data_IF_144852250010
#
_entry.id   IF_144852250010
#
_cell.length_a   1.000
_cell.length_b   1.000
_cell.length_c   1.000
_cell.angle_alpha   90.00
_cell.angle_beta   90.00
_cell.angle_gamma   90.00
#
_symmetry.space_group_name_H-M   'P 1'
#
loop_
_entity.id
_entity.type
_entity.pdbx_description
1 polymer ?
#
# COMPACT_ATOMS: atom_id res chain seq x y z
N UNK A 1 -34.55 60.25 12.19
CA UNK A 1 -34.50 59.15 13.14
C UNK A 1 -35.06 57.83 12.12
N UNK A 2 -34.82 57.53 10.70
CA UNK A 2 -35.17 56.19 10.48
C UNK A 2 -34.18 54.72 10.43
N UNK A 3 -34.62 54.12 11.37
CA UNK A 3 -33.76 52.89 11.99
C UNK A 3 -33.32 51.70 10.74
N UNK A 4 -32.48 51.61 10.13
CA UNK A 4 -32.07 50.93 9.42
C UNK A 4 -32.06 49.46 9.64
N UNK A 5 -32.73 48.65 9.35
CA UNK A 5 -32.41 47.14 9.77
C UNK A 5 -32.20 46.62 8.71
N UNK A 6 -30.88 45.97 9.09
CA UNK A 6 -30.09 45.52 8.13
C UNK A 6 -30.15 43.81 8.48
N UNK A 7 -31.19 43.25 7.03
CA UNK A 7 -31.57 41.84 7.03
C UNK A 7 -29.95 40.96 6.55
N UNK A 8 -29.17 40.94 7.86
CA UNK A 8 -28.62 39.82 7.22
C UNK A 8 -29.18 38.42 6.44
N UNK A 9 -29.05 38.54 5.25
CA UNK A 9 -29.46 37.33 4.24
C UNK A 9 -27.95 36.30 4.23
N UNK A 10 -28.21 35.22 5.24
CA UNK A 10 -27.27 34.17 5.24
C UNK A 10 -27.63 33.55 3.99
N UNK A 11 -26.65 33.60 3.09
CA UNK A 11 -26.76 32.73 1.75
C UNK A 11 -25.64 31.44 1.93
N UNK A 12 -26.96 30.17 2.45
CA UNK A 12 -26.69 28.75 2.54
C UNK A 12 -25.83 28.68 1.14
N UNK A 13 -25.33 28.41 1.14
CA UNK A 13 -24.68 27.98 -0.17
C UNK A 13 -25.09 26.59 -0.05
N UNK A 14 -25.68 26.44 -1.12
CA UNK A 14 -26.23 24.72 -1.21
C UNK A 14 -25.73 24.11 -2.39
N UNK A 15 -24.28 23.32 -2.26
CA UNK A 15 -23.38 22.93 -2.87
C UNK A 15 -24.70 22.26 -4.07
N UNK A 16 -24.46 22.51 -5.23
CA UNK A 16 -25.35 21.74 -6.36
C UNK A 16 -24.76 20.47 -6.30
N UNK A 17 -26.20 19.59 -5.98
CA UNK A 17 -25.48 18.10 -6.05
C UNK A 17 -25.39 18.15 -7.62
N UNK A 18 -24.02 17.45 -8.00
CA UNK A 18 -23.28 17.20 -9.01
C UNK A 18 -24.20 16.29 -9.77
N UNK A 19 -24.64 17.01 -10.41
CA UNK A 19 -25.72 16.11 -11.88
C UNK A 19 -24.08 14.92 -12.34
N UNK A 20 -24.50 13.79 -12.14
CA UNK A 20 -23.63 13.28 -12.90
C UNK A 20 -23.45 12.71 -14.01
N UNK A 21 -22.14 12.91 -14.47
CA UNK A 21 -22.07 12.95 -15.91
C UNK A 21 -22.21 11.80 -16.28
N UNK A 22 -23.19 11.49 -17.51
CA UNK A 22 -23.51 10.92 -18.51
C UNK A 22 -22.16 9.44 -18.51
N UNK A 23 -23.25 8.09 -18.48
CA UNK A 23 -22.32 6.98 -18.89
C UNK A 23 -21.00 6.98 -18.97
N UNK A 24 -20.34 7.04 -17.93
CA UNK A 24 -18.89 7.14 -17.61
C UNK A 24 -18.11 7.14 -16.06
N UNK A 25 -17.69 7.22 -15.58
CA UNK A 25 -16.47 7.50 -14.24
C UNK A 25 -15.36 6.66 -14.62
N UNK A 26 -14.23 7.50 -14.31
CA UNK A 26 -12.95 7.58 -13.64
C UNK A 26 -12.00 7.87 -12.68
N UNK A 27 -11.23 7.38 -12.17
CA UNK A 27 -10.35 7.72 -10.87
C UNK A 27 -8.43 7.08 -10.94
N UNK A 28 -8.16 8.40 -10.27
CA UNK A 28 -6.65 7.68 -10.40
C UNK A 28 -6.06 8.19 -8.60
N UNK A 29 -5.71 7.45 -7.89
CA UNK A 29 -4.37 8.12 -7.00
C UNK A 29 -3.75 8.71 -7.50
N UNK A 30 -2.83 9.81 -6.70
CA UNK A 30 -1.49 10.25 -6.82
C UNK A 30 -1.15 10.51 -5.97
N UNK A 31 0.62 10.45 -5.54
CA UNK A 31 1.08 9.81 -5.46
C UNK A 31 0.71 7.97 -6.30
N UNK A 32 0.97 7.79 -7.47
CA UNK A 32 0.79 5.63 -7.54
C UNK A 32 1.29 4.97 -6.44
N UNK A 33 0.53 4.05 -5.96
CA UNK A 33 1.56 3.07 -4.82
C UNK A 33 2.64 2.69 -5.84
N UNK A 34 4.22 2.07 -5.10
CA UNK A 34 5.06 2.01 -6.07
C UNK A 34 5.06 0.80 -5.98
N UNK A 35 5.63 -0.22 -7.17
CA UNK A 35 5.69 -1.62 -7.41
C UNK A 35 7.31 -2.19 -6.39
N UNK A 36 6.79 -3.29 -5.89
CA UNK A 36 7.91 -3.97 -5.29
C UNK A 36 7.72 -5.52 -4.92
N UNK A 37 8.58 -6.47 -4.50
CA UNK A 37 8.25 -7.48 -4.63
C UNK A 37 7.68 -7.82 -3.47
N UNK A 38 6.45 -9.56 -3.69
CA UNK A 38 5.62 -10.05 -2.60
C UNK A 38 6.48 -10.41 -1.85
N UNK A 39 7.97 -10.38 -1.32
CA UNK A 39 8.95 -11.14 -0.27
C UNK A 39 8.28 -12.39 -0.02
N UNK A 40 8.81 -13.33 -1.06
CA UNK A 40 8.37 -15.23 -0.80
C UNK A 40 9.15 -15.50 0.49
N UNK A 41 8.48 -15.97 1.00
CA UNK A 41 8.75 -16.72 2.24
C UNK A 41 9.65 -18.03 1.43
N UNK A 42 9.86 -18.40 0.58
CA UNK A 42 10.23 -19.89 0.16
C UNK A 42 11.51 -18.77 -0.17
N UNK A 43 11.97 -17.98 -0.45
CA UNK A 43 13.34 -17.34 -0.97
C UNK A 43 13.77 -16.64 0.39
N UNK A 44 13.48 -15.90 0.76
CA UNK A 44 13.52 -15.44 2.51
C UNK A 44 14.99 -13.96 1.72
N UNK A 45 14.50 -13.58 1.47
CA UNK A 45 15.14 -12.36 0.98
C UNK A 45 15.49 -11.10 1.51
N UNK A 46 14.09 -11.15 2.84
CA UNK A 46 13.92 -10.26 4.02
C UNK A 46 15.49 -10.65 4.81
N UNK A 47 15.92 -12.12 5.19
CA UNK A 47 17.01 -12.66 5.61
C UNK A 47 17.67 -12.82 5.30
N UNK A 48 17.82 -13.22 3.88
CA UNK A 48 18.99 -13.82 3.15
C UNK A 48 19.78 -12.69 2.45
N UNK A 49 18.81 -11.91 1.60
CA UNK A 49 19.19 -10.87 0.40
C UNK A 49 18.78 -11.67 -0.74
N UNK A 50 19.19 -10.87 -1.64
CA UNK A 50 19.36 -11.30 -3.07
C UNK A 50 20.43 -10.90 -3.60
N UNK A 51 20.71 -11.63 -4.73
CA UNK A 51 21.81 -12.51 -5.78
C UNK A 51 22.41 -10.40 -5.90
N UNK A 52 23.98 -10.60 -5.15
CA UNK A 52 24.57 -9.12 -5.25
C UNK A 52 24.02 -8.42 -3.88
N UNK A 53 23.30 -8.95 -3.45
CA UNK A 53 22.99 -8.13 -2.10
C UNK A 53 22.97 -8.35 -1.02
N UNK A 54 23.83 -8.38 -0.37
CA UNK A 54 24.48 -8.69 1.36
C UNK A 54 24.58 -7.19 2.06
N UNK A 55 24.46 -7.08 3.55
CA UNK A 55 24.12 -7.79 3.84
C UNK A 55 22.26 -7.66 3.65
N UNK A 56 21.81 -8.70 4.71
CA UNK A 56 20.18 -8.53 4.11
C UNK A 56 19.69 -7.64 4.71
N UNK A 57 18.61 -7.04 4.22
CA UNK A 57 17.59 -6.05 4.87
C UNK A 57 17.34 -6.12 6.36
N UNK A 58 16.83 -7.61 7.28
CA UNK A 58 16.87 -7.71 8.78
C UNK A 58 17.59 -7.75 9.22
N UNK A 59 19.39 -8.17 8.87
CA UNK A 59 20.36 -7.82 9.22
C UNK A 59 20.70 -6.69 9.18
N UNK A 60 20.89 -5.73 8.25
CA UNK A 60 20.68 -4.24 8.34
C UNK A 60 20.00 -3.57 9.83
N UNK A 61 18.54 -4.14 9.59
CA UNK A 61 17.60 -3.90 10.80
C UNK A 61 18.58 -3.74 12.09
N UNK A 62 18.47 -5.29 12.00
CA UNK A 62 19.01 -5.59 13.94
C UNK A 62 20.50 -4.82 14.03
N UNK A 63 21.19 -4.63 13.16
CA UNK A 63 22.76 -4.19 13.56
C UNK A 63 22.16 -2.47 13.43
N UNK A 64 21.31 -1.60 13.11
CA UNK A 64 20.61 -0.65 13.68
C UNK A 64 20.38 -0.24 14.82
N UNK A 65 19.32 -1.52 15.31
CA UNK A 65 18.60 -1.11 16.26
C UNK A 65 19.75 -1.27 17.53
N UNK A 66 20.63 -2.29 17.07
CA UNK A 66 21.28 -2.44 18.15
C UNK A 66 22.35 -1.57 18.18
N UNK A 67 22.79 -0.89 17.29
CA UNK A 67 23.64 0.67 17.29
C UNK A 67 23.20 1.73 18.14
N UNK A 68 21.66 1.96 18.03
CA UNK A 68 20.73 2.67 18.75
C UNK A 68 20.63 2.18 20.15
N UNK A 69 19.99 1.48 20.65
CA UNK A 69 19.77 0.54 21.87
C UNK A 69 20.88 -0.24 22.67
N UNK A 70 22.04 -0.35 22.40
CA UNK A 70 23.12 -1.71 22.94
C UNK A 70 22.67 -3.04 22.72
N UNK A 71 21.41 -3.11 22.16
CA UNK A 71 20.94 -4.41 21.97
C UNK A 71 20.13 -5.00 20.37
N UNK A 72 20.60 -6.29 20.28
CA UNK A 72 19.93 -6.51 19.12
C UNK A 72 18.59 -7.33 19.68
N UNK A 73 17.58 -6.66 18.85
CA UNK A 73 16.07 -6.53 18.68
C UNK A 73 15.55 -8.04 18.05
N UNK A 74 16.42 -9.07 17.27
CA UNK A 74 16.30 -10.31 16.91
C UNK A 74 15.48 -10.67 15.94
N UNK A 75 15.00 -9.60 14.75
CA UNK A 75 14.32 -9.62 13.79
C UNK A 75 14.61 -10.83 13.09
N UNK A 76 15.87 -10.63 12.59
CA UNK A 76 16.31 -12.31 11.85
C UNK A 76 16.16 -13.53 12.55
N UNK A 77 16.58 -13.17 13.50
CA UNK A 77 16.21 -14.80 14.19
C UNK A 77 14.63 -15.40 14.69
N UNK A 78 13.96 -14.50 14.78
CA UNK A 78 11.95 -14.28 15.17
C UNK A 78 11.55 -15.04 13.24
N UNK A 79 12.46 -13.73 12.39
CA UNK A 79 12.05 -14.35 10.71
C UNK A 79 12.31 -15.37 10.56
N UNK A 80 13.63 -16.32 11.00
CA UNK A 80 14.20 -17.44 10.43
C UNK A 80 13.38 -18.67 10.88
N UNK A 81 12.33 -18.43 11.66
CA UNK A 81 12.02 -19.52 12.84
C UNK A 81 11.10 -19.57 12.22
N UNK A 82 11.37 -21.45 11.19
CA UNK A 82 9.65 -21.61 10.05
C UNK A 82 8.80 -21.76 11.01
N UNK A 83 8.48 -22.08 12.17
CA UNK A 83 7.10 -22.00 12.99
C UNK A 83 6.46 -20.82 12.97
N UNK A 84 6.96 -19.42 12.72
CA UNK A 84 6.26 -17.96 12.76
C UNK A 84 5.76 -18.06 11.67
N UNK A 85 5.99 -18.48 10.33
CA UNK A 85 5.66 -18.71 9.52
C UNK A 85 5.80 -17.80 8.26
N UNK A 86 7.04 -16.90 8.37
CA UNK A 86 7.38 -15.51 7.68
C UNK A 86 8.03 -15.71 6.83
N UNK A 87 9.40 -16.66 6.93
CA UNK A 87 10.69 -17.82 5.89
C UNK A 87 9.95 -19.22 6.24
N UNK A 88 9.87 -19.92 5.11
CA UNK A 88 9.59 -21.24 5.31
C UNK A 88 10.05 -22.46 3.68
N UNK A 89 11.26 -22.50 3.68
CA UNK A 89 11.88 -23.40 2.52
C UNK A 89 10.64 -24.13 1.65
N UNK A 90 9.85 -24.89 2.69
CA UNK A 90 8.79 -25.71 1.95
C UNK A 90 8.18 -24.92 1.31
N UNK A 91 7.73 -23.85 1.77
CA UNK A 91 6.31 -22.55 1.37
C UNK A 91 6.19 -22.76 -0.31
N UNK A 92 5.14 -22.57 -0.59
CA UNK A 92 4.60 -22.67 -2.37
C UNK A 92 5.50 -21.31 -2.65
N UNK A 93 4.96 -21.43 -3.65
CA UNK A 93 6.55 -19.87 -4.68
C UNK A 93 5.58 -18.87 -4.15
N UNK A 94 4.74 -19.16 -4.21
CA UNK A 94 3.45 -17.44 -4.35
C UNK A 94 3.19 -17.21 -2.99
N UNK A 95 3.67 -17.84 -1.73
CA UNK A 95 3.45 -17.33 -0.39
C UNK A 95 4.27 -16.65 -0.25
N UNK A 96 3.99 -15.21 0.14
CA UNK A 96 5.05 -14.22 0.79
C UNK A 96 3.98 -12.99 1.32
N UNK A 97 4.59 -11.48 1.48
CA UNK A 97 4.12 -10.73 2.10
C UNK A 97 3.63 -9.67 1.13
N UNK A 98 2.96 -10.30 0.32
CA UNK A 98 2.44 -9.60 -0.52
C UNK A 98 0.88 -8.30 -0.33
N UNK A 99 0.77 -9.01 0.80
CA UNK A 99 -0.66 -8.27 1.63
C UNK A 99 -0.14 -6.83 2.23
N UNK A 100 1.12 -7.16 3.25
CA UNK A 100 2.83 -6.26 3.92
C UNK A 100 2.59 -5.24 2.94
N UNK A 101 3.72 -5.72 1.13
CA UNK A 101 3.79 -5.14 0.46
C UNK A 101 2.67 -4.08 -0.13
N UNK A 102 1.51 -4.51 -0.30
CA UNK A 102 0.50 -3.97 -1.03
C UNK A 102 -0.28 -2.90 -0.28
N UNK A 103 -0.19 -3.09 1.31
CA UNK A 103 -0.58 -2.07 2.20
C UNK A 103 0.55 -0.71 2.20
N UNK A 104 2.32 -1.52 2.95
CA UNK A 104 2.95 -0.77 2.43
C UNK A 104 2.95 0.45 1.44
N UNK A 105 2.59 0.10 0.23
CA UNK A 105 3.07 0.95 -1.17
C UNK A 105 1.84 1.92 -1.13
N UNK A 106 0.70 1.92 -0.12
CA UNK A 106 -0.36 2.69 -0.24
C UNK A 106 0.02 3.91 1.16
N UNK A 107 0.43 2.92 2.11
CA UNK A 107 0.41 3.95 3.45
C UNK A 107 1.81 4.91 3.67
N UNK A 108 2.65 4.42 3.00
CA UNK A 108 3.93 5.32 2.97
C UNK A 108 4.48 5.35 1.57
N UNK A 109 5.21 6.56 1.86
CA UNK A 109 6.06 7.21 0.46
C UNK A 109 6.80 6.13 -0.03
N UNK A 110 6.91 6.29 -1.58
CA UNK A 110 8.15 5.24 -1.66
C UNK A 110 9.61 5.59 -1.38
N UNK A 111 10.31 4.45 -0.85
CA UNK A 111 12.09 4.80 -0.48
C UNK A 111 12.53 5.17 -2.38
N UNK A 112 13.11 5.89 -2.63
CA UNK A 112 13.36 6.56 -3.67
C UNK A 112 15.18 6.07 -4.03
N UNK A 113 15.70 6.40 -2.82
CA UNK A 113 17.15 6.10 -2.54
C UNK A 113 17.43 5.75 -1.42
N UNK A 114 19.18 5.19 -1.50
CA UNK A 114 19.70 4.95 -0.37
C UNK A 114 19.80 5.80 0.97
N UNK A 115 19.23 5.42 2.19
CA UNK A 115 19.21 6.12 2.79
C UNK A 115 21.31 5.51 4.35
N UNK A 116 21.60 6.55 4.42
CA UNK A 116 22.51 5.90 5.40
C UNK A 116 22.45 6.21 7.06
N UNK A 117 22.23 5.17 7.85
CA UNK A 117 22.05 5.75 9.13
C UNK A 117 23.15 5.12 10.18
N UNK A 118 23.84 5.44 10.77
CA UNK A 118 24.95 5.19 11.66
C UNK A 118 25.76 4.07 10.76
N UNK A 119 26.13 4.76 9.79
CA UNK A 119 27.28 4.18 8.62
C UNK A 119 26.20 3.13 7.78
N UNK A 120 25.32 2.51 8.11
CA UNK A 120 24.19 1.30 7.68
C UNK A 120 24.01 2.05 6.64
N UNK A 121 24.20 1.60 5.06
CA UNK A 121 23.60 2.12 3.86
C UNK A 121 21.98 0.86 3.82
N UNK A 122 20.88 1.25 3.63
CA UNK A 122 19.90 1.26 3.18
C UNK A 122 19.17 1.66 2.10
N UNK A 123 19.48 0.59 1.09
CA UNK A 123 19.02 0.94 -0.46
C UNK A 123 17.62 0.93 -0.68
N UNK A 124 16.70 1.37 -1.47
CA UNK A 124 15.61 0.93 -1.75
C UNK A 124 14.79 -0.22 -1.68
N UNK A 125 15.86 -0.86 -2.03
CA UNK A 125 15.18 -2.70 -1.60
C UNK A 125 14.82 -2.84 -0.23
N UNK A 126 15.90 -2.72 0.89
CA UNK A 126 15.88 -2.75 1.60
C UNK A 126 14.83 -2.05 3.05
N UNK A 127 14.29 -0.63 2.77
CA UNK A 127 13.65 -0.07 2.66
C UNK A 127 12.52 -0.23 2.70
N UNK A 128 12.24 -0.74 1.12
CA UNK A 128 10.63 -1.70 0.67
C UNK A 128 10.12 -3.30 1.50
N UNK A 129 11.55 -3.33 1.53
CA UNK A 129 11.42 -4.86 2.55
C UNK A 129 11.18 -4.74 4.06
N UNK A 130 11.60 -4.11 4.87
CA UNK A 130 11.39 -3.43 5.84
C UNK A 130 9.86 -3.25 6.15
N UNK A 131 9.58 -2.19 5.61
CA UNK A 131 8.37 -1.64 5.23
C UNK A 131 7.37 -2.58 4.99
N UNK A 132 7.44 -3.44 4.16
CA UNK A 132 6.22 -4.75 3.78
C UNK A 132 5.93 -5.69 4.99
N UNK A 133 7.55 -5.70 6.31
CA UNK A 133 6.88 -6.62 7.10
C UNK A 133 6.24 -5.77 8.07
N UNK A 134 6.26 -4.41 7.98
CA UNK A 134 5.51 -3.54 9.22
C UNK A 134 3.99 -3.62 9.25
N UNK A 135 3.98 -3.77 7.91
CA UNK A 135 2.69 -3.68 6.87
C UNK A 135 1.56 -4.91 7.00
N UNK A 136 2.80 -6.27 7.29
CA UNK A 136 2.05 -7.26 7.87
C UNK A 136 0.80 -7.26 8.27
N UNK A 137 0.37 -6.91 8.99
CA UNK A 137 -0.64 -6.37 9.67
C UNK A 137 -0.99 -4.91 9.78
N UNK A 138 -2.36 -4.93 9.25
CA UNK A 138 -3.42 -3.38 9.02
C UNK A 138 -4.91 -3.47 9.53
N UNK A 139 -5.02 -2.50 9.93
CA UNK A 139 -6.28 -1.53 10.32
C UNK A 139 -6.77 -1.75 9.13
N UNK A 140 -7.55 -2.20 8.73
CA UNK A 140 -8.56 -2.11 7.27
C UNK A 140 -10.24 -1.92 6.96
N UNK A 141 -10.07 -1.19 5.99
CA UNK A 141 -11.97 -1.83 5.89
C UNK A 141 -12.13 -3.03 4.82
N UNK A 142 -12.77 -4.17 4.81
CA UNK A 142 -13.16 -5.37 3.96
C UNK A 142 -14.19 -5.59 3.19
N UNK A 143 -14.11 -5.88 2.04
CA UNK A 143 -15.23 -5.71 1.29
C UNK A 143 -15.41 -7.71 0.53
N UNK A 144 -16.51 -8.23 0.66
CA UNK A 144 -16.44 -9.61 0.05
C UNK A 144 -15.92 -10.42 1.20
N UNK A 145 -15.70 -11.63 1.08
CA UNK A 145 -14.96 -12.53 2.42
C UNK A 145 -14.21 -13.22 0.98
N UNK A 146 -13.22 -14.00 1.73
CA UNK A 146 -12.00 -15.10 1.27
C UNK A 146 -12.62 -16.19 0.69
N UNK A 147 -12.97 -16.55 -0.35
CA UNK A 147 -13.65 -18.15 -0.74
C UNK A 147 -12.28 -18.75 -0.25
N UNK A 148 -12.60 -19.76 0.55
CA UNK A 148 -11.75 -21.28 0.94
C UNK A 148 -12.22 -22.35 0.48
N UNK A 149 -13.06 -22.46 -0.95
CA UNK A 149 -14.19 -23.59 -1.97
C UNK A 149 -14.44 -24.68 -0.37
N UNK A 150 -15.21 -23.65 0.14
CA UNK A 150 -15.73 -24.59 1.35
C UNK A 150 -17.17 -24.73 0.54
N UNK A 151 -17.98 -26.05 1.40
CA UNK A 151 -19.28 -25.93 1.33
C UNK A 151 -19.77 -24.42 1.87
N UNK A 152 -20.74 -23.35 1.35
CA UNK A 152 -20.79 -22.43 1.52
C UNK A 152 -20.62 -21.12 1.10
N UNK A 153 -19.68 -20.77 0.97
CA UNK A 153 -18.33 -19.89 0.57
C UNK A 153 -19.48 -19.22 -0.42
N UNK A 154 -19.57 -17.71 -0.79
CA UNK A 154 -20.05 -17.45 -1.91
C UNK A 154 -19.06 -16.90 -2.46
N UNK A 155 -18.78 -17.57 -3.66
CA UNK A 155 -17.78 -17.55 -4.83
C UNK A 155 -18.59 -16.00 -5.38
N UNK A 156 -19.58 -15.02 -4.79
CA UNK A 156 -19.73 -13.66 -5.89
C UNK A 156 -19.55 -12.58 -4.61
N UNK A 157 -19.44 -13.05 -3.32
CA UNK A 157 -19.54 -12.12 -2.11
C UNK A 157 -19.43 -10.85 -2.30
N UNK A 158 -18.69 -10.86 -3.10
CA UNK A 158 -17.65 -9.05 -3.71
C UNK A 158 -19.09 -9.01 -5.08
N UNK A 159 -20.38 -8.18 -4.58
CA UNK A 159 -21.10 -7.99 -5.88
C UNK A 159 -20.77 -6.71 -6.34
N UNK A 160 -21.09 -7.28 -7.87
CA UNK A 160 -20.45 -6.17 -8.51
C UNK A 160 -21.24 -4.53 -8.07
N UNK A 161 -22.40 -4.30 -7.61
CA UNK A 161 -22.73 -2.61 -7.05
C UNK A 161 -21.50 -2.20 -5.86
N UNK A 162 -21.43 -3.38 -4.67
CA UNK A 162 -20.64 -3.14 -3.85
C UNK A 162 -19.06 -2.62 -4.30
N UNK A 163 -18.33 -3.53 -5.33
CA UNK A 163 -17.06 -2.96 -5.99
C UNK A 163 -17.43 -1.86 -6.92
N UNK A 164 -18.75 -1.52 -7.68
CA UNK A 164 -18.61 0.04 -7.95
C UNK A 164 -18.43 1.47 -6.84
N UNK A 165 -19.27 0.79 -6.14
CA UNK A 165 -19.62 1.86 -4.81
C UNK A 165 -18.06 2.12 -4.47
N UNK A 166 -17.18 1.26 -4.24
CA UNK A 166 -15.80 1.32 -3.61
C UNK A 166 -15.09 2.04 -4.42
N UNK A 167 -15.16 1.72 -5.72
CA UNK A 167 -14.25 2.19 -6.79
C UNK A 167 -14.84 3.68 -6.58
N UNK A 168 -15.87 4.21 -6.79
CA UNK A 168 -16.44 5.41 -7.02
C UNK A 168 -15.93 6.46 -5.57
N UNK A 169 -16.34 5.65 -4.44
CA UNK A 169 -16.06 5.87 -2.89
C UNK A 169 -14.68 6.22 -2.19
N UNK A 170 -13.82 5.16 -2.87
CA UNK A 170 -12.39 5.50 -2.55
C UNK A 170 -11.35 6.05 -3.85
N UNK A 171 -11.26 5.64 -4.65
CA UNK A 171 -10.53 6.24 -5.44
C UNK A 171 -11.19 7.12 -6.71
N UNK A 172 -12.06 7.04 -7.57
CA UNK A 172 -13.12 8.40 -7.79
C UNK A 172 -13.41 9.61 -7.14
N UNK A 173 -13.42 9.40 -5.62
CA UNK A 173 -13.20 10.44 -4.76
C UNK A 173 -11.70 11.41 -4.46
N UNK A 174 -11.02 10.29 -4.87
CA UNK A 174 -9.32 10.74 -4.41
C UNK A 174 -9.33 10.37 -3.01
N UNK A 175 -9.75 9.38 -2.01
CA UNK A 175 -9.82 9.13 -1.10
C UNK A 175 -8.46 8.44 -0.39
N UNK A 176 -8.21 7.11 -1.81
CA UNK A 176 -7.33 6.13 -1.32
C UNK A 176 -7.54 5.56 -2.19
N UNK A 177 -6.02 4.58 -2.45
CA UNK A 177 -5.96 3.38 -3.08
C UNK A 177 -6.43 2.24 -2.27
N UNK A 178 -7.14 1.08 -3.37
CA UNK A 178 -7.59 -0.32 -2.58
C UNK A 178 -6.49 -1.28 -2.97
N UNK A 179 -6.99 -2.85 -2.16
CA UNK A 179 -5.66 -3.53 -2.44
C UNK A 179 -6.74 -4.49 -3.09
N UNK A 180 -7.06 -5.41 -4.06
CA UNK A 180 -7.51 -6.94 -4.45
C UNK A 180 -6.61 -7.72 -4.24
N UNK A 181 -7.74 -8.66 -4.38
CA UNK A 181 -7.36 -10.37 -4.98
C UNK A 181 -7.38 -10.61 -6.18
N UNK A 182 -6.98 -10.37 -7.32
CA UNK A 182 -7.64 -10.59 -8.33
C UNK A 182 -8.20 -11.67 -8.88
N UNK A 183 -8.39 -12.55 -8.36
CA UNK A 183 -8.51 -14.34 -8.51
C UNK A 183 -8.80 -14.70 -7.73
N UNK A 184 -10.08 -15.10 -7.55
CA UNK A 184 -10.55 -16.33 -6.64
C UNK A 184 -10.77 -17.46 -7.04
N UNK A 185 -9.52 -18.00 -6.79
CA UNK A 185 -8.33 -19.53 -6.59
C UNK A 185 -8.19 -19.74 -4.99
N UNK A 186 -7.21 -20.49 -5.22
CA UNK A 186 -6.24 -20.74 -3.86
C UNK A 186 -5.37 -20.06 -3.33
N UNK A 187 -4.57 -19.21 -4.55
CA UNK A 187 -3.55 -18.80 -4.33
C UNK A 187 -3.83 -17.33 -3.84
N UNK A 188 -3.73 -16.36 -2.63
CA UNK A 188 -4.19 -15.72 -2.60
C UNK A 188 -3.08 -14.54 -2.97
N UNK A 189 -3.70 -13.36 -3.96
CA UNK A 189 -2.56 -12.30 -4.51
C UNK A 189 -3.21 -11.03 -3.58
N UNK A 190 -2.52 -10.03 -3.23
CA UNK A 190 -2.75 -8.95 -2.52
C UNK A 190 -2.02 -7.74 -3.87
N UNK A 191 -3.12 -6.76 -5.07
CA UNK A 191 -2.50 -5.69 -5.79
C UNK A 191 -3.33 -4.59 -5.56
N UNK A 192 -2.38 -3.42 -5.29
CA UNK A 192 -2.74 -2.44 -5.00
C UNK A 192 -3.88 -1.82 -5.61
N UNK A 193 -4.57 -1.33 -6.09
CA UNK A 193 -5.35 -0.85 -7.55
C UNK A 193 -5.47 0.77 -7.30
N UNK A 194 -5.53 1.08 -8.04
CA UNK A 194 -4.74 2.95 -8.05
C UNK A 194 -5.90 3.69 -8.80
N UNK A 195 -6.28 2.77 -10.12
CA UNK A 195 -6.75 4.07 -10.90
C UNK A 195 -7.70 2.75 -11.65
N UNK A 196 -8.73 3.35 -12.09
CA UNK A 196 -10.25 2.84 -13.20
C UNK A 196 -10.48 3.59 -14.30
N UNK A 197 -11.14 3.24 -15.17
CA UNK A 197 -12.11 3.62 -15.78
C UNK A 197 -13.19 3.26 -16.57
N UNK A 198 -14.58 3.53 -16.59
CA UNK A 198 -15.63 2.94 -16.72
C UNK A 198 -16.68 3.36 -17.56
N UNK A 199 -17.60 2.57 -18.14
CA UNK A 199 -18.56 2.80 -18.67
C UNK A 199 -19.86 2.44 -18.74
N UNK A 200 -21.19 2.80 -19.06
CA UNK A 200 -22.21 2.53 -18.95
C UNK A 200 -23.08 2.98 -20.29
N UNK A 201 -24.34 1.44 -20.40
CA UNK A 201 -25.04 1.61 -21.09
C UNK A 201 -26.07 1.49 -20.53
N UNK A 202 -27.45 2.30 -20.89
CA UNK A 202 -28.76 2.00 -20.32
C UNK A 202 -29.30 0.20 -21.86
N UNK A 203 -30.16 -0.51 -20.98
CA UNK A 203 -30.37 -1.55 -22.01
C UNK A 203 -31.57 -1.30 -23.06
N UNK A 204 -31.49 -1.04 -24.09
CA UNK A 204 -32.35 -0.85 -25.61
C UNK A 204 -34.20 -1.00 -25.01
N UNK A 205 -34.48 -1.50 -23.99
CA UNK A 205 -36.05 -1.67 -23.59
C UNK A 205 -35.57 -1.88 -21.99
N UNK A 206 -34.81 -1.33 -21.45
CA UNK A 206 -34.77 -1.26 -19.86
C UNK A 206 -33.32 -0.29 -19.11
N UNK A 207 -34.08 0.75 -19.32
CA UNK A 207 -33.71 1.53 -18.23
C UNK A 207 -33.86 1.59 -17.03
N UNK A 208 -33.99 0.05 -16.42
CA UNK A 208 -33.55 -0.31 -14.84
C UNK A 208 -32.37 -0.56 -15.10
N UNK A 209 -32.02 -0.93 -15.96
CA UNK A 209 -30.19 -1.69 -16.16
C UNK A 209 -29.34 -0.85 -16.88
N UNK A 210 -28.46 -0.79 -16.38
CA UNK A 210 -27.36 -0.55 -16.41
C UNK A 210 -25.72 -1.65 -17.12
N UNK A 211 -25.56 -1.54 -18.04
CA UNK A 211 -24.33 -2.40 -18.55
C UNK A 211 -23.02 -1.78 -18.08
N UNK A 212 -22.35 -2.03 -17.58
CA UNK A 212 -21.08 -1.40 -16.95
C UNK A 212 -19.79 -2.19 -17.81
N UNK A 213 -18.86 -1.68 -18.15
CA UNK A 213 -17.44 -2.13 -18.54
C UNK A 213 -16.63 -1.51 -17.73
N UNK A 214 -15.86 -2.18 -17.03
CA UNK A 214 -14.81 -1.30 -16.15
C UNK A 214 -13.25 -1.58 -16.09
N UNK A 215 -12.28 -0.67 -16.73
CA UNK A 215 -10.96 -1.29 -16.97
C UNK A 215 -10.28 -1.01 -15.21
N UNK A 216 -9.68 -2.00 -14.30
CA UNK A 216 -9.10 -1.44 -13.26
C UNK A 216 -7.25 -1.53 -13.40
N UNK A 217 -6.68 -1.02 -13.00
CA UNK A 217 -5.35 -0.86 -12.84
C UNK A 217 -4.68 -1.00 -11.64
N UNK A 218 -3.89 -1.80 -11.94
CA UNK A 218 -2.95 -2.42 -10.50
C UNK A 218 -1.69 -2.57 -10.45
N UNK A 219 -0.99 -2.50 -9.49
CA UNK A 219 0.68 -1.99 -9.03
C UNK A 219 1.07 -3.51 -9.11
N UNK A 220 1.69 -3.42 -10.21
CA UNK A 220 2.52 -5.15 -10.34
C UNK A 220 3.48 -5.03 -9.64
N UNK A 221 3.80 -6.46 -8.99
CA UNK A 221 4.89 -6.79 -7.80
C UNK A 221 5.86 -7.75 -8.72
N UNK A 222 5.98 -7.62 -10.22
CA UNK A 222 6.93 -8.77 -10.93
C UNK A 222 8.20 -7.56 -10.80
N UNK A 223 9.07 -7.04 -10.23
CA UNK A 223 9.95 -5.94 -10.20
C UNK A 223 11.02 -6.54 -9.37
N UNK A 224 12.50 -6.00 -9.72
CA UNK A 224 13.51 -6.02 -9.07
C UNK A 224 13.45 -5.69 -7.42
N UNK A 225 13.96 -5.95 -5.95
CA UNK A 225 13.60 -5.26 -5.34
C UNK A 225 14.32 -3.77 -4.94
N UNK A 226 15.31 -3.51 -5.98
CA UNK A 226 15.51 -1.93 -6.28
C UNK A 226 14.77 -1.51 -7.11
N UNK A 227 13.59 -1.51 -7.77
CA UNK A 227 13.13 -1.19 -8.45
C UNK A 227 12.71 0.26 -7.76
N UNK A 228 12.61 1.18 -8.73
CA UNK A 228 11.58 2.75 -8.15
C UNK A 228 10.49 3.53 -9.24
N UNK A 229 9.48 3.38 -8.87
CA UNK A 229 8.07 3.95 -9.47
C UNK A 229 7.27 3.00 -9.43
N UNK A 230 6.03 2.95 -10.35
CA UNK A 230 5.14 1.91 -10.42
C UNK A 230 5.18 1.69 -11.60
N UNK A 231 4.93 -0.10 -12.08
CA UNK A 231 4.83 -0.37 -13.41
C UNK A 231 3.51 -0.97 -12.76
N UNK A 232 2.28 -0.97 -13.80
CA UNK A 232 1.07 -1.75 -13.43
C UNK A 232 0.60 -3.15 -14.73
N UNK A 233 -0.66 -3.44 -14.00
CA UNK A 233 -0.89 -4.05 -15.29
C UNK A 233 -2.55 -3.91 -15.02
N UNK A 234 -3.53 -4.43 -15.86
CA UNK A 234 -5.21 -4.11 -16.07
C UNK A 234 -6.07 -5.08 -16.04
N UNK A 235 -7.35 -5.47 -15.07
CA UNK A 235 -7.91 -6.49 -15.28
C UNK A 235 -9.11 -5.52 -15.70
N UNK A 236 -10.11 -5.71 -16.86
CA UNK A 236 -11.49 -5.67 -17.23
C UNK A 236 -12.60 -6.44 -17.13
N UNK A 237 -13.30 -5.83 -15.80
CA UNK A 237 -14.66 -6.28 -15.36
C UNK A 237 -16.43 -5.52 -16.21
N UNK A 238 -16.81 -6.53 -16.28
CA UNK A 238 -18.20 -6.55 -16.79
C UNK A 238 -19.31 -6.94 -16.03
N UNK A 239 -20.04 -6.04 -15.84
CA UNK A 239 -21.51 -6.65 -14.70
C UNK A 239 -22.61 -5.41 -14.87
N UNK A 240 -23.93 -5.88 -14.94
CA UNK A 240 -25.17 -4.92 -14.96
C UNK A 240 -25.35 -4.31 -13.52
N UNK A 241 -26.05 -3.48 -13.40
CA UNK A 241 -26.52 -2.88 -11.99
C UNK A 241 -27.91 -2.65 -12.46
N UNK A 242 -28.54 -2.89 -11.79
CA UNK A 242 -30.23 -2.64 -11.24
C UNK A 242 -30.41 -1.38 -10.13
N UNK A 243 -31.05 -0.92 -11.16
CA UNK A 243 -31.99 0.84 -10.84
C UNK A 243 -33.36 0.63 -9.71
N UNK A 244 -33.56 1.13 -9.20
CA UNK A 244 -34.97 1.48 -8.25
C UNK A 244 -35.79 1.91 -8.99
N UNK A 245 -36.97 2.77 -8.73
CA UNK A 245 -37.60 4.06 -9.94
C UNK A 245 -37.16 5.13 -9.26
N UNK A 246 -36.19 5.53 -8.78
CA UNK A 246 -35.63 6.80 -8.45
C UNK A 246 -34.15 6.87 -8.90
N UNK A 247 -33.53 5.98 -9.96
CA UNK A 247 -32.58 5.40 -10.24
C UNK A 247 -31.40 5.35 -9.66
N UNK A 248 -31.52 5.08 -8.65
CA UNK A 248 -30.42 4.25 -7.70
C UNK A 248 -30.09 2.90 -7.82
N UNK A 249 -29.17 2.60 -7.46
CA UNK A 249 -28.04 1.38 -7.81
C UNK A 249 -28.60 0.24 -6.28
N UNK A 250 -29.19 -0.41 -6.85
CA UNK A 250 -29.91 -1.40 -5.65
C UNK A 250 -29.67 -2.73 -5.29
N UNK A 251 -28.58 -3.11 -6.80
CA UNK A 251 -28.22 -4.05 -6.74
C UNK A 251 -27.51 -4.61 -8.41
N UNK A 252 -26.14 -5.96 -8.24
CA UNK A 252 -25.49 -6.10 -9.33
C UNK A 252 -25.45 -7.56 -10.16
N UNK A 253 -24.93 -7.86 -10.78
CA UNK A 253 -24.40 -9.07 -11.62
C UNK A 253 -23.49 -8.87 -12.49
N UNK A 254 -22.23 -9.94 -12.32
CA UNK A 254 -21.03 -10.34 -12.75
C UNK A 254 -21.66 -10.63 -14.03
N UNK A 255 -21.29 -10.14 -15.49
CA UNK A 255 -21.35 -10.57 -16.66
C UNK A 255 -20.47 -11.05 -17.30
N UNK A 256 -20.43 -11.53 -19.01
CA UNK A 256 -19.50 -12.55 -19.51
C UNK A 256 -18.49 -12.79 -18.93
N UNK A 257 -17.09 -12.45 -19.10
CA UNK A 257 -16.07 -13.59 -18.38
C UNK A 257 -16.01 -12.99 -16.89
N UNK A 258 -16.44 -12.38 -16.71
CA UNK A 258 -16.00 -11.63 -14.97
C UNK A 258 -17.11 -12.58 -14.17
N UNK A 259 -18.03 -13.49 -14.83
CA UNK A 259 -18.77 -14.28 -14.18
C UNK A 259 -17.81 -15.12 -13.02
N UNK A 260 -16.82 -15.24 -13.37
CA UNK A 260 -15.48 -16.67 -13.48
C UNK A 260 -13.99 -15.50 -13.06
N UNK A 261 -14.09 -14.39 -13.31
CA UNK A 261 -12.67 -13.67 -13.15
C UNK A 261 -13.17 -12.25 -12.72
N UNK A 262 -13.59 -12.13 -11.34
CA UNK A 262 -13.65 -11.14 -10.39
C UNK A 262 -12.65 -10.81 -9.45
N UNK A 263 -12.90 -9.84 -8.61
CA UNK A 263 -11.83 -9.84 -7.28
C UNK A 263 -12.55 -10.65 -6.51
N UNK A 264 -11.82 -11.86 -5.66
CA UNK A 264 -12.50 -11.93 -4.43
C UNK A 264 -12.71 -11.64 -3.68
N UNK A 265 -11.80 -10.83 -3.05
CA UNK A 265 -12.44 -10.08 -2.32
C UNK A 265 -11.25 -8.18 -2.16
N UNK A 266 -11.87 -7.15 -1.52
CA UNK A 266 -11.12 -5.36 -1.39
C UNK A 266 -10.77 -5.37 -0.31
N UNK A 267 -9.92 -4.57 0.03
CA UNK A 267 -9.45 -4.18 1.53
C UNK A 267 -9.01 -3.06 1.32
N UNK A 268 -9.20 -1.73 1.93
CA UNK A 268 -8.71 -0.56 2.30
C UNK A 268 -8.02 -0.45 3.22
N UNK A 269 -6.69 -0.34 3.30
CA UNK A 269 -5.75 0.02 4.44
C UNK A 269 -6.21 1.46 5.05
N UNK A 270 -5.99 1.46 6.58
CA UNK A 270 -6.11 2.62 7.62
C UNK A 270 -5.17 2.89 8.14
N UNK A 271 -4.29 1.88 8.40
CA UNK A 271 -2.91 2.06 9.06
C UNK A 271 -2.25 0.86 9.88
N UNK A 272 -1.10 1.05 9.98
CA UNK A 272 -0.11 0.03 10.72
C UNK A 272 -0.78 -0.80 12.00
N UNK A 273 -0.77 -1.83 12.15
CA UNK A 273 -1.62 -2.29 13.45
C UNK A 273 0.03 -3.11 14.08
N UNK A 274 -0.48 -2.82 15.31
CA UNK A 274 0.16 -3.12 16.27
C UNK A 274 0.48 -5.49 16.18
N UNK A 275 0.95 -5.96 16.20
CA UNK A 275 0.82 -7.67 16.34
C UNK A 275 0.01 -7.88 17.64
N UNK A 276 -0.84 -8.70 17.62
CA UNK A 276 -1.75 -9.05 18.73
C UNK A 276 -0.75 -9.56 19.80
N UNK A 277 -0.99 -9.80 21.26
CA UNK A 277 -0.20 -10.51 22.03
C UNK A 277 -0.14 -12.21 21.13
N UNK A 278 1.28 -12.93 21.51
CA UNK A 278 1.41 -13.63 21.02
C UNK A 278 0.92 -14.51 19.86
N UNK A 279 0.93 -13.23 18.72
CA UNK A 279 0.75 -13.54 17.58
C UNK A 279 1.98 -13.06 16.64
N UNK A 280 1.82 -14.17 15.41
CA UNK A 280 2.99 -13.84 14.28
C UNK A 280 2.09 -13.40 12.76
N UNK A 281 1.12 -12.37 13.14
CA UNK A 281 1.00 -11.50 12.05
C UNK A 281 2.11 -10.37 11.16
N UNK A 282 2.93 -10.32 11.93
CA UNK A 282 3.74 -9.43 11.45
C UNK A 282 5.47 -10.07 12.47
N UNK A 283 6.64 -9.37 12.22
CA UNK A 283 7.49 -9.79 12.99
C UNK A 283 7.86 -8.49 14.30
N UNK A 284 7.37 -9.22 15.45
CA UNK A 284 7.00 -8.61 16.15
C UNK A 284 8.48 -7.74 17.09
N UNK A 285 9.42 -8.00 16.17
CA UNK A 285 11.06 -7.52 16.53
C UNK A 285 11.08 -6.08 15.60
N UNK A 286 10.25 -5.92 14.56
CA UNK A 286 10.07 -5.11 14.07
C UNK A 286 9.60 -3.76 14.23
N UNK A 287 9.91 -2.57 15.15
CA UNK A 287 9.61 -1.50 15.61
C UNK A 287 9.33 -0.58 14.92
N UNK A 288 8.11 -0.07 14.31
CA UNK A 288 8.00 1.31 13.67
C UNK A 288 8.36 2.72 13.70
N UNK A 289 8.60 2.80 15.00
CA UNK A 289 9.79 3.76 14.98
C UNK A 289 11.36 3.91 14.31
N UNK A 290 11.74 2.59 14.74
CA UNK A 290 13.11 2.57 13.78
C UNK A 290 12.37 2.25 12.72
N UNK A 291 11.90 2.10 12.08
CA UNK A 291 11.29 1.76 10.58
C UNK A 291 11.55 3.24 9.79
N UNK A 292 10.79 4.11 10.82
CA UNK A 292 10.56 5.84 10.47
C UNK A 292 11.77 5.90 10.01
N UNK A 293 12.78 5.79 11.03
CA UNK A 293 14.28 6.35 11.45
C UNK A 293 14.86 5.74 10.36
N UNK A 294 15.03 4.78 9.82
CA UNK A 294 15.20 4.28 8.50
C UNK A 294 14.95 4.79 7.06
N UNK A 295 13.71 4.77 7.31
CA UNK A 295 12.93 5.42 5.93
C UNK A 295 13.04 6.81 6.12
N UNK A 296 12.66 7.33 6.95
CA UNK A 296 12.56 9.43 6.88
C UNK A 296 13.02 9.93 7.18
N UNK A 297 14.48 9.30 8.52
CA UNK A 297 15.19 9.96 9.53
C UNK A 297 14.69 10.20 10.24
N UNK A 298 15.11 10.92 11.43
CA UNK A 298 14.94 10.73 13.00
C UNK A 298 13.66 11.89 12.94
N UNK A 299 12.81 11.35 14.06
CA UNK A 299 11.41 12.02 14.46
C UNK A 299 11.62 13.93 14.53
N UNK A 300 13.05 13.79 15.47
CA UNK A 300 13.55 15.24 15.37
C UNK A 300 14.50 15.22 14.40
N UNK A 301 14.50 16.42 13.31
CA UNK A 301 15.70 16.60 12.57
C UNK A 301 16.22 17.74 14.10
N UNK A 302 16.98 17.48 14.56
CA UNK A 302 18.13 17.99 15.50
C UNK A 302 18.82 18.99 14.37
N UNK A 303 18.24 20.07 14.00
CA UNK A 303 19.61 20.96 13.03
C UNK A 303 20.63 21.98 14.23
N UNK A 304 20.69 21.18 14.91
CA UNK A 304 21.91 21.39 15.45
C UNK A 304 23.18 20.25 14.82
N UNK A 305 23.10 20.06 13.93
CA UNK A 305 24.28 19.10 12.97
C UNK A 305 24.18 19.82 11.52
N UNK A 306 24.49 20.78 11.20
CA UNK A 306 24.41 20.86 9.47
C UNK A 306 25.74 20.92 9.27
N UNK A 307 26.28 21.02 7.75
CA UNK A 307 26.86 20.29 6.78
C UNK A 307 27.28 18.78 6.72
N UNK A 308 27.16 18.52 5.42
CA UNK A 308 27.95 18.74 4.22
C UNK A 308 29.36 17.79 5.11
N UNK A 309 29.66 17.44 4.38
CA UNK A 309 31.15 16.43 4.10
C UNK A 309 32.15 17.39 4.33
N UNK A 310 32.45 17.76 5.89
CA UNK A 310 33.52 18.63 6.33
C UNK A 310 35.08 18.28 5.75
N UNK A 311 35.75 18.32 5.19
CA UNK A 311 37.48 17.66 4.60
C UNK A 311 37.95 18.38 6.01
N UNK A 312 38.93 17.81 6.05
CA UNK A 312 40.50 17.40 6.96
C UNK A 312 40.19 19.33 7.59
N UNK A 313 40.63 20.12 6.71
CA UNK A 313 41.10 21.24 6.18
C UNK A 313 40.39 22.29 7.38
N UNK A 314 39.17 21.83 7.09
CA UNK A 314 37.81 22.57 7.61
C UNK A 314 38.11 22.79 9.03
N UNK A 315 38.66 21.31 9.56
CA UNK A 315 38.48 21.58 10.86
C UNK A 315 39.86 21.72 11.49
N UNK A 316 40.92 21.69 10.89
CA UNK A 316 42.15 22.74 11.61
C UNK A 316 42.04 24.15 11.43
N UNK A 317 41.01 25.08 10.28
CA UNK A 317 41.03 26.24 10.11
C UNK A 317 39.87 26.61 10.76
N UNK A 318 39.08 25.57 11.67
CA UNK A 318 37.82 26.66 12.66
C UNK A 318 38.61 26.40 14.20
N UNK A 319 39.59 25.32 14.67
CA UNK A 319 40.69 25.57 15.90
C UNK A 319 41.15 26.71 15.34
N UNK A 320 40.72 27.37 14.72
CA UNK A 320 42.32 29.28 14.64
C UNK A 320 43.88 28.90 14.30
N UNK A 321 43.66 27.37 13.27
CA UNK A 321 45.02 26.94 12.63
C UNK A 321 45.34 26.59 11.46
N UNK A 322 46.17 27.13 10.73
CA UNK A 322 46.75 27.53 9.23
C UNK A 322 47.04 25.78 8.86
N UNK A 323 46.26 25.39 8.03
CA UNK A 323 46.45 23.89 8.03
C UNK A 323 47.68 23.90 6.89
N UNK A 324 48.64 24.65 6.07
CA UNK A 324 49.77 25.10 5.68
C UNK A 324 50.48 24.50 6.35
N UNK A 325 50.43 25.41 7.74
CA UNK A 325 51.75 24.95 8.74
C UNK A 325 51.67 24.29 9.54
N UNK A 326 50.52 23.15 9.21
CA UNK A 326 50.75 22.02 10.18
C UNK A 326 51.40 20.17 9.16
N UNK A 327 52.00 21.13 7.97
CA UNK A 327 52.41 20.20 6.93
C UNK A 327 53.16 20.13 5.93
#
# INVERSE_FOLDING_TARGET
>A
MKKLSIIVALFVAVTPLIAVAQDSARGEIKPAPWSGDWWSRKKGFLIKGWPGHSPAPFEKYDAYVQSRTGKNPGAVAWESDIRNNHYNPKAENWEGHCNGWAAASILSPEPKRTNVRNGIQFTPGDQKGILSEQYMNTYCTFYGNRNWERPGDDYNDIYPDEFHRVLMQYIASGKSAMIADTSADRMVWNFPLYKFESTWTTGWFDDSKLKVTTTCYFVDDNVAPEFVGTKWFAHRYTYNLFLDGNGNVVSGEWTGDSRKNHPDFIWVPTGDAPNPPNGNLENPRIDPRFVKEITEGPEHRDFRGGSEFRSPDAVIMEAGLNPADIF
#
